data_IF_121579819991
#
_entry.id   IF_121579819991
#
_cell.length_a   1.000
_cell.length_b   1.000
_cell.length_c   1.000
_cell.angle_alpha   90.00
_cell.angle_beta   90.00
_cell.angle_gamma   90.00
#
_symmetry.space_group_name_H-M   'P 1'
#
loop_
_entity.id
_entity.type
_entity.pdbx_description
1 polymer ?
#
# COMPACT_ATOMS: atom_id res chain seq x y z
N UNK A 1 6.65 7.79 -24.09
CA UNK A 1 7.25 6.39 -24.50
C UNK A 1 7.08 5.50 -24.18
N UNK A 2 7.51 5.07 -23.02
CA UNK A 2 8.30 3.94 -21.94
C UNK A 2 7.14 3.30 -21.67
N UNK A 3 6.17 4.18 -21.10
CA UNK A 3 5.18 3.41 -20.43
C UNK A 3 3.95 3.26 -21.45
N UNK A 4 3.30 3.90 -22.58
CA UNK A 4 2.91 3.81 -23.57
C UNK A 4 3.30 2.70 -24.21
N UNK A 5 4.58 2.29 -24.58
CA UNK A 5 4.96 0.95 -24.73
C UNK A 5 5.04 -0.45 -24.02
N UNK A 6 5.32 0.46 -22.75
CA UNK A 6 4.21 -0.93 -21.54
C UNK A 6 3.34 -1.39 -21.64
N UNK A 7 3.01 -0.34 -21.75
CA UNK A 7 0.97 -0.30 -21.58
C UNK A 7 0.49 -1.10 -23.03
N UNK A 8 0.75 -0.78 -24.22
CA UNK A 8 0.49 -1.13 -25.33
C UNK A 8 0.98 -2.81 -25.75
N UNK A 9 2.21 -3.21 -25.18
CA UNK A 9 3.28 -4.02 -24.80
C UNK A 9 1.73 -5.32 -23.91
N UNK A 10 1.95 -4.51 -22.94
CA UNK A 10 0.88 -5.02 -21.46
C UNK A 10 -0.69 -5.66 -22.22
N UNK A 11 -1.18 -4.68 -22.48
CA UNK A 11 -2.77 -4.58 -23.19
C UNK A 11 -2.95 -5.53 -24.49
N UNK A 12 -1.92 -5.72 -24.86
CA UNK A 12 -1.41 -6.63 -26.32
C UNK A 12 -0.97 -8.09 -25.68
N UNK A 13 -0.87 -8.32 -24.42
CA UNK A 13 -0.29 -9.74 -24.09
C UNK A 13 -1.48 -10.35 -23.07
N UNK A 14 -2.14 -9.40 -22.59
CA UNK A 14 -3.09 -9.79 -21.31
C UNK A 14 -4.35 -10.39 -21.88
N UNK A 15 -4.63 -10.60 -23.06
CA UNK A 15 -5.74 -12.10 -23.22
C UNK A 15 -5.02 -13.26 -23.82
N UNK A 16 -3.42 -13.10 -23.80
CA UNK A 16 -3.06 -13.89 -24.02
C UNK A 16 -1.79 -14.70 -22.60
N UNK A 17 -2.15 -13.93 -21.54
CA UNK A 17 -1.52 -14.27 -20.14
C UNK A 17 -2.89 -15.53 -19.51
N UNK A 18 -4.10 -15.73 -19.78
CA UNK A 18 -4.81 -16.37 -19.34
C UNK A 18 -4.49 -17.54 -20.32
N UNK A 19 -3.92 -17.53 -21.30
CA UNK A 19 -3.58 -19.03 -22.44
C UNK A 19 -2.44 -19.32 -21.87
N UNK A 20 -1.47 -18.21 -21.54
CA UNK A 20 0.02 -18.90 -20.62
C UNK A 20 -0.19 -19.79 -19.30
N UNK A 21 -0.89 -19.05 -18.88
CA UNK A 21 -1.43 -19.83 -17.40
C UNK A 21 -2.04 -21.33 -17.57
N UNK A 22 -2.76 -21.77 -18.70
CA UNK A 22 -3.43 -22.88 -18.99
C UNK A 22 -1.82 -23.44 -19.62
N UNK A 23 -1.44 -23.26 -20.21
CA UNK A 23 -0.29 -23.82 -20.99
C UNK A 23 0.76 -24.11 -19.81
N UNK A 24 1.18 -23.34 -18.56
CA UNK A 24 2.12 -23.11 -17.77
C UNK A 24 1.37 -24.84 -17.14
N UNK A 25 0.55 -24.92 -16.63
CA UNK A 25 -0.82 -26.12 -15.77
C UNK A 25 -0.47 -27.18 -16.73
N UNK A 26 -0.42 -27.03 -18.33
CA UNK A 26 -0.25 -28.79 -19.10
C UNK A 26 1.23 -28.60 -19.14
N UNK A 27 2.36 -27.88 -19.40
CA UNK A 27 3.65 -28.48 -19.13
C UNK A 27 4.46 -28.77 -17.99
N UNK A 28 3.65 -28.28 -16.77
CA UNK A 28 3.87 -28.82 -15.62
C UNK A 28 3.20 -29.70 -14.60
N UNK A 29 2.32 -30.19 -15.59
CA UNK A 29 1.79 -32.03 -15.05
C UNK A 29 2.45 -32.86 -15.52
N UNK A 30 3.51 -33.86 -14.61
CA UNK A 30 3.97 -34.27 -15.28
C UNK A 30 3.31 -36.53 -15.67
N UNK A 31 1.88 -36.08 -15.48
CA UNK A 31 0.77 -36.80 -15.91
C UNK A 31 0.24 -36.54 -17.34
N UNK A 32 0.39 -35.00 -18.17
CA UNK A 32 0.26 -34.71 -19.07
C UNK A 32 1.14 -35.61 -19.96
N UNK A 33 0.73 -35.74 -21.55
CA UNK A 33 2.22 -35.78 -23.00
C UNK A 33 2.90 -34.48 -22.86
N UNK A 34 2.37 -33.49 -22.36
CA UNK A 34 3.12 -32.21 -22.83
C UNK A 34 4.11 -31.93 -21.49
N UNK A 35 3.71 -32.44 -19.99
CA UNK A 35 4.43 -32.64 -19.30
C UNK A 35 5.65 -33.34 -18.74
N UNK A 36 5.82 -34.45 -19.66
CA UNK A 36 6.72 -35.90 -20.00
C UNK A 36 7.72 -35.65 -21.21
N UNK A 37 8.19 -34.63 -22.13
CA UNK A 37 8.59 -33.78 -23.25
C UNK A 37 9.74 -33.48 -22.20
N UNK A 38 11.39 -33.48 -23.09
CA UNK A 38 12.38 -32.77 -22.40
C UNK A 38 12.40 -31.33 -22.12
N UNK A 39 12.75 -30.61 -21.59
CA UNK A 39 12.37 -29.40 -20.86
C UNK A 39 10.83 -28.62 -21.01
N UNK A 40 10.20 -29.64 -20.24
CA UNK A 40 8.79 -29.38 -20.34
C UNK A 40 8.29 -28.58 -18.67
N UNK A 41 9.03 -28.85 -17.95
CA UNK A 41 9.45 -27.59 -16.99
C UNK A 41 10.31 -26.83 -17.16
N UNK A 42 11.17 -26.46 -17.97
CA UNK A 42 11.72 -24.70 -18.36
C UNK A 42 10.56 -24.32 -19.32
N UNK A 43 9.76 -25.40 -19.57
CA UNK A 43 8.72 -24.76 -20.94
C UNK A 43 7.71 -24.14 -19.66
N UNK A 44 7.02 -25.01 -18.93
CA UNK A 44 6.20 -23.84 -18.00
C UNK A 44 6.63 -23.53 -16.96
N UNK A 45 8.11 -23.12 -16.70
CA UNK A 45 8.39 -21.72 -16.53
C UNK A 45 8.54 -20.62 -16.75
N UNK A 46 9.31 -20.71 -18.25
CA UNK A 46 8.51 -19.57 -19.21
C UNK A 46 7.31 -19.02 -19.03
N UNK A 47 6.21 -20.15 -19.72
CA UNK A 47 4.67 -19.57 -20.02
C UNK A 47 4.30 -19.16 -18.23
N UNK A 48 4.85 -19.71 -17.34
CA UNK A 48 4.53 -18.95 -15.63
C UNK A 48 5.20 -17.60 -15.72
N UNK A 49 6.07 -17.36 -16.02
CA UNK A 49 7.16 -15.61 -16.23
C UNK A 49 6.03 -15.12 -16.93
N UNK A 50 5.85 -15.69 -18.50
CA UNK A 50 4.99 -15.06 -19.46
C UNK A 50 3.51 -14.33 -18.49
N UNK A 51 2.43 -15.00 -17.94
CA UNK A 51 1.65 -15.60 -17.39
C UNK A 51 1.84 -13.78 -16.32
N UNK A 52 3.04 -14.56 -15.19
CA UNK A 52 3.19 -13.25 -14.41
C UNK A 52 3.42 -11.54 -15.24
N UNK A 53 4.23 -11.61 -15.74
CA UNK A 53 4.56 -10.05 -16.61
C UNK A 53 3.14 -9.74 -17.64
N UNK A 54 2.27 -10.41 -18.01
CA UNK A 54 1.31 -10.19 -18.96
C UNK A 54 -0.05 -9.55 -18.11
N UNK A 55 -0.02 -10.50 -16.46
CA UNK A 55 -1.29 -10.25 -15.86
C UNK A 55 -1.37 -9.02 -14.61
N UNK A 56 -2.74 -8.37 -15.25
CA UNK A 56 -3.04 -7.33 -14.13
C UNK A 56 -3.30 -8.26 -12.87
N UNK A 57 -2.31 -7.38 -11.42
CA UNK A 57 -2.92 -8.24 -10.59
C UNK A 57 -3.82 -7.27 -9.52
N UNK A 58 -5.31 -7.73 -9.40
CA UNK A 58 -6.14 -7.07 -8.55
C UNK A 58 -5.00 -6.71 -7.27
N UNK A 59 -5.72 -5.23 -6.12
CA UNK A 59 -5.12 -5.60 -4.98
C UNK A 59 -5.93 -6.43 -4.50
N UNK A 60 -4.89 -6.94 -3.94
CA UNK A 60 -5.09 -7.82 -3.07
C UNK A 60 -5.94 -7.38 -1.60
N UNK A 61 -6.84 -8.34 -0.75
CA UNK A 61 -7.70 -7.98 -0.37
C UNK A 61 -6.71 -7.75 1.60
N UNK A 62 -7.33 -7.53 2.56
CA UNK A 62 -6.35 -7.48 3.95
C UNK A 62 -6.92 -9.64 4.29
N UNK A 63 -8.20 -9.39 4.18
CA UNK A 63 -8.84 -10.35 4.75
C UNK A 63 -8.96 -11.06 5.83
N UNK A 64 -8.70 -10.52 6.83
CA UNK A 64 -8.44 -9.93 8.19
C UNK A 64 -9.92 -10.11 8.78
N UNK A 65 -10.90 -11.49 8.39
CA UNK A 65 -12.05 -11.36 8.99
C UNK A 65 -11.89 -12.50 10.57
N UNK A 66 -11.56 -12.67 11.12
CA UNK A 66 -11.63 -13.00 12.54
C UNK A 66 -9.81 -12.87 13.07
N UNK A 67 -10.21 -12.33 14.57
CA UNK A 67 -9.12 -12.69 15.04
C UNK A 67 -9.11 -13.49 16.58
N UNK A 68 -8.23 -14.08 17.17
CA UNK A 68 -8.17 -14.81 18.74
C UNK A 68 -7.70 -13.75 19.80
N UNK A 69 -8.41 -13.03 20.75
CA UNK A 69 -8.16 -12.01 21.60
C UNK A 69 -8.33 -12.75 23.15
N UNK A 70 -7.59 -13.17 24.21
CA UNK A 70 -7.62 -13.78 24.99
C UNK A 70 -8.53 -15.48 24.64
N UNK A 71 -8.04 -16.17 23.56
CA UNK A 71 -8.67 -16.94 23.29
C UNK A 71 -10.50 -16.91 23.12
N UNK A 72 -10.46 -15.84 22.76
CA UNK A 72 -11.97 -15.75 22.47
C UNK A 72 -11.98 -15.31 20.39
N UNK A 73 -12.65 -15.83 20.18
CA UNK A 73 -12.99 -15.67 18.58
C UNK A 73 -13.48 -14.13 18.57
N UNK A 74 -12.96 -12.87 17.67
CA UNK A 74 -13.67 -11.51 17.28
C UNK A 74 -13.68 -11.81 15.89
N UNK A 75 -14.34 -11.28 15.45
CA UNK A 75 -15.58 -11.37 14.13
C UNK A 75 -14.37 -9.47 13.79
N UNK A 76 -13.46 -8.88 12.70
CA UNK A 76 -13.24 -7.46 12.06
C UNK A 76 -14.37 -7.54 10.94
N UNK A 77 -14.54 -6.29 10.93
CA UNK A 77 -15.21 -5.46 9.91
C UNK A 77 -14.44 -4.38 9.44
N UNK A 78 -13.84 -4.40 7.68
CA UNK A 78 -13.34 -3.57 7.36
C UNK A 78 -13.60 -2.94 6.61
N UNK A 79 -13.62 -1.95 7.02
CA UNK A 79 -14.31 -0.10 6.25
C UNK A 79 -13.23 1.05 5.91
N UNK A 80 -14.40 1.87 4.89
CA UNK A 80 -13.63 2.88 4.68
C UNK A 80 -14.04 4.38 5.78
N UNK A 81 -13.01 4.49 6.71
CA UNK A 81 -13.71 5.66 7.47
C UNK A 81 -13.49 7.01 6.77
N UNK A 82 -12.53 7.33 5.87
CA UNK A 82 -12.26 8.94 5.14
C UNK A 82 -11.85 8.42 4.11
N UNK A 83 -12.67 8.33 3.35
CA UNK A 83 -12.37 8.93 1.85
C UNK A 83 -11.76 10.16 1.44
N UNK A 84 -10.42 10.27 0.29
CA UNK A 84 -10.19 11.08 -0.20
C UNK A 84 -9.41 11.17 -1.29
N UNK A 85 -9.38 11.73 -2.38
CA UNK A 85 -9.36 11.19 -3.63
C UNK A 85 -7.96 10.71 -3.93
N UNK A 86 -7.02 11.14 -3.24
CA UNK A 86 -5.31 10.14 -2.99
C UNK A 86 -5.80 8.67 -2.07
N UNK A 87 -6.05 8.54 -1.09
CA UNK A 87 -6.15 7.44 0.05
C UNK A 87 -7.52 7.56 0.80
N UNK A 88 -7.87 6.24 1.51
CA UNK A 88 -8.83 5.74 2.26
C UNK A 88 -7.64 5.57 3.75
N UNK A 89 -8.54 6.16 4.36
CA UNK A 89 -8.42 5.76 5.92
C UNK A 89 -9.40 4.95 6.39
N UNK A 90 -8.62 3.53 6.48
CA UNK A 90 -9.38 2.42 6.63
C UNK A 90 -9.25 2.22 8.17
N UNK A 91 -10.68 1.27 8.85
CA UNK A 91 -10.63 0.69 9.89
C UNK A 91 -10.88 -0.66 9.87
N UNK A 92 -10.20 -1.61 10.95
CA UNK A 92 -10.77 -2.67 11.41
C UNK A 92 -11.47 -2.61 12.51
N UNK A 93 -12.99 -2.38 12.59
CA UNK A 93 -13.59 -2.39 13.81
C UNK A 93 -13.77 -4.15 14.17
N UNK A 94 -13.55 -3.91 15.56
CA UNK A 94 -13.78 -5.34 16.17
C UNK A 94 -14.92 -5.68 16.70
N UNK A 95 -15.72 -6.97 16.93
CA UNK A 95 -16.97 -7.07 17.10
C UNK A 95 -16.93 -8.51 18.29
N UNK A 96 -17.38 -8.85 19.40
CA UNK A 96 -17.79 -9.64 20.18
C UNK A 96 -18.93 -9.80 21.26
N UNK A 97 -19.72 -10.93 21.21
CA UNK A 97 -20.71 -11.47 21.90
C UNK A 97 -20.34 -11.36 23.22
N UNK A 98 -18.78 -11.34 23.73
CA UNK A 98 -18.40 -11.82 25.07
C UNK A 98 -18.57 -10.44 25.55
N UNK A 99 -19.44 -9.95 26.83
CA UNK A 99 -19.17 -8.32 27.35
C UNK A 99 -18.05 -7.84 27.86
N UNK A 100 -17.19 -9.26 28.37
CA UNK A 100 -15.17 -8.49 28.98
C UNK A 100 -15.09 -8.46 28.32
N UNK A 101 -14.70 -8.99 26.85
CA UNK A 101 -13.90 -9.21 25.76
C UNK A 101 -14.01 -7.60 24.82
N UNK A 102 -15.61 -6.97 25.07
CA UNK A 102 -16.09 -5.89 24.41
C UNK A 102 -15.56 -4.51 25.08
N UNK A 103 -15.48 -5.20 27.05
CA UNK A 103 -15.23 -3.80 28.12
C UNK A 103 -13.86 -3.35 27.28
N UNK A 104 -12.84 -4.65 27.33
CA UNK A 104 -11.42 -4.28 27.02
C UNK A 104 -10.88 -3.82 25.58
N UNK A 105 -12.07 -3.90 24.45
CA UNK A 105 -12.11 -3.21 23.59
C UNK A 105 -12.33 -2.03 23.14
N UNK A 106 -13.07 -1.98 24.39
CA UNK A 106 -14.05 -0.14 24.32
C UNK A 106 -12.61 0.41 24.73
N UNK A 107 -11.49 -0.02 25.85
CA UNK A 107 -11.16 0.91 26.60
C UNK A 107 -9.54 1.10 25.93
N UNK A 108 -9.61 -0.01 24.53
CA UNK A 108 -7.77 -0.17 23.84
C UNK A 108 -7.51 1.30 23.04
N UNK A 109 -6.22 1.94 23.04
CA UNK A 109 -6.13 2.77 22.42
C UNK A 109 -6.21 2.77 20.93
N UNK A 110 -6.44 3.97 19.97
CA UNK A 110 -6.56 3.91 18.98
C UNK A 110 -4.84 4.13 18.10
N UNK A 111 -4.65 3.57 16.92
CA UNK A 111 -3.69 3.65 16.23
C UNK A 111 -3.64 3.71 15.06
N UNK A 112 -3.23 4.95 14.46
CA UNK A 112 -2.78 5.32 12.59
C UNK A 112 -1.84 4.77 12.23
N UNK A 113 -1.70 3.38 11.68
CA UNK A 113 -0.68 2.58 10.37
C UNK A 113 -0.53 4.04 9.25
N UNK A 114 0.34 4.25 9.14
CA UNK A 114 0.77 5.15 7.68
C UNK A 114 1.67 4.23 6.93
N UNK A 115 1.14 3.37 6.33
CA UNK A 115 1.24 2.52 4.61
C UNK A 115 2.19 2.91 3.55
N UNK A 116 3.52 2.50 3.62
CA UNK A 116 4.17 3.00 1.98
C UNK A 116 3.05 3.41 0.92
N UNK A 117 3.27 4.85 0.30
CA UNK A 117 2.48 4.84 -0.72
C UNK A 117 3.26 3.78 -1.79
N UNK A 118 4.99 4.22 -1.82
CA UNK A 118 5.81 3.41 -2.87
C UNK A 118 5.57 1.76 -3.06
N UNK A 119 4.71 1.10 -2.09
CA UNK A 119 4.77 -0.52 -2.05
C UNK A 119 3.12 -0.67 -2.16
N UNK A 120 3.27 -2.04 -3.58
CA UNK A 120 2.22 -2.06 -4.18
C UNK A 120 0.76 -1.57 -3.71
N UNK A 121 0.60 -2.21 -2.41
CA UNK A 121 -1.01 -2.25 -1.52
C UNK A 121 -0.15 -2.05 -0.15
N UNK A 122 -1.51 -1.35 0.41
CA UNK A 122 -1.13 -1.63 2.23
C UNK A 122 -1.38 -2.67 2.90
N UNK A 123 -2.25 -3.89 2.42
CA UNK A 123 -2.25 -5.21 2.38
C UNK A 123 -1.20 -5.68 2.60
N UNK A 124 0.13 -5.33 2.21
CA UNK A 124 1.83 -5.34 3.01
C UNK A 124 2.04 -5.17 4.28
N UNK A 125 0.84 -4.66 4.85
CA UNK A 125 0.76 -4.52 6.19
C UNK A 125 0.17 -5.16 7.13
N UNK A 126 -0.55 -6.29 6.32
CA UNK A 126 -1.61 -7.01 6.59
C UNK A 126 -1.75 -7.83 7.84
N UNK A 127 -0.45 -8.24 8.34
CA UNK A 127 0.57 -9.15 9.62
C UNK A 127 0.64 -8.07 10.08
N UNK A 128 1.07 -7.22 10.26
CA UNK A 128 1.42 -5.98 11.34
C UNK A 128 -0.22 -5.33 10.97
N UNK A 129 -1.41 -4.88 10.49
CA UNK A 129 -2.70 -5.03 11.14
C UNK A 129 -3.77 -6.39 11.71
N UNK A 130 -3.43 -7.38 11.44
CA UNK A 130 -3.85 -8.70 12.66
C UNK A 130 -2.74 -8.56 13.72
N UNK A 131 -1.73 -8.00 14.05
CA UNK A 131 -1.13 -8.62 15.09
C UNK A 131 -1.18 -7.19 16.22
N UNK A 132 -1.69 -5.93 15.58
CA UNK A 132 -2.18 -4.75 16.40
C UNK A 132 -3.46 -4.54 16.96
N UNK A 133 -4.28 -5.41 15.78
CA UNK A 133 -5.60 -5.61 16.61
C UNK A 133 -6.11 -6.78 17.83
N UNK A 134 -4.69 -6.89 18.68
CA UNK A 134 -4.94 -7.86 20.13
C UNK A 134 -5.40 -6.69 20.59
N UNK A 135 -4.74 -6.00 20.81
CA UNK A 135 -4.29 -4.42 21.20
C UNK A 135 -5.13 -3.11 20.78
N UNK A 136 -5.29 -2.86 20.02
CA UNK A 136 -5.12 -1.32 19.45
C UNK A 136 -6.87 -1.32 18.35
N UNK A 137 -7.25 -0.19 18.40
CA UNK A 137 -8.51 0.31 17.59
C UNK A 137 -7.68 0.72 15.88
N UNK A 138 -7.45 -0.39 15.48
CA UNK A 138 -6.72 -0.01 14.22
C UNK A 138 -7.20 1.00 13.01
N UNK A 139 -6.25 1.63 12.88
CA UNK A 139 -6.48 2.43 11.34
C UNK A 139 -5.63 2.04 10.46
N UNK A 140 -5.50 2.31 9.62
CA UNK A 140 -4.34 2.29 7.97
C UNK A 140 -5.16 3.00 6.99
N UNK A 141 -3.78 3.95 6.76
CA UNK A 141 -3.50 4.77 5.07
C UNK A 141 -3.78 3.63 3.89
N UNK A 142 -4.83 3.90 2.89
CA UNK A 142 -4.81 2.89 1.65
C UNK A 142 -4.47 4.09 0.46
N UNK A 143 -3.61 3.89 0.13
CA UNK A 143 -3.24 4.73 -0.60
C UNK A 143 -4.01 4.80 -2.24
N UNK A 144 -4.17 5.14 -2.38
CA UNK A 144 -4.98 5.37 -4.42
C UNK A 144 -3.93 5.22 -5.70
N UNK A 145 -3.89 4.01 -6.69
CA UNK A 145 -3.22 4.42 -7.59
C UNK A 145 -3.47 5.32 -8.44
N UNK A 146 -2.52 6.10 -8.38
CA UNK A 146 -2.71 7.90 -8.85
C UNK A 146 -3.11 7.43 -10.36
N UNK A 147 -3.10 6.66 -11.01
CA UNK A 147 -3.84 6.17 -12.73
C UNK A 147 -5.17 6.21 -12.34
N UNK A 148 -6.04 6.02 -11.49
CA UNK A 148 -7.11 5.97 -11.34
C UNK A 148 -8.28 7.34 -10.87
N UNK A 149 -7.20 8.28 -10.36
CA UNK A 149 -7.73 9.62 -9.81
C UNK A 149 -7.31 10.81 -11.33
N UNK A 150 -8.65 11.14 -11.40
CA UNK A 150 -8.63 12.10 -12.53
C UNK A 150 -8.10 13.19 -12.38
N UNK A 151 -7.85 14.48 -12.97
CA UNK A 151 -7.32 15.68 -13.31
C UNK A 151 -7.76 16.74 -12.73
N UNK A 152 -9.01 16.54 -12.39
CA UNK A 152 -9.99 17.56 -11.63
C UNK A 152 -9.87 17.46 -10.00
N UNK A 153 -9.06 16.40 -9.59
CA UNK A 153 -9.04 16.37 -7.62
C UNK A 153 -7.53 16.88 -7.71
N UNK A 154 -7.52 17.42 -8.68
CA UNK A 154 -6.04 18.30 -8.59
C UNK A 154 -4.66 17.07 -8.75
N UNK A 155 -3.30 18.26 -8.04
CA UNK A 155 -1.73 17.38 -7.59
C UNK A 155 -1.67 16.73 -6.50
N UNK A 156 -0.79 15.97 -6.02
CA UNK A 156 -0.51 14.94 -5.01
C UNK A 156 1.50 15.37 -4.77
N UNK A 157 1.91 16.37 -4.03
CA UNK A 157 3.24 16.52 -3.86
C UNK A 157 3.25 15.92 -2.08
N UNK A 158 4.00 16.03 -1.73
CA UNK A 158 5.01 15.86 -0.19
C UNK A 158 4.06 16.51 0.51
N UNK A 159 3.67 17.61 0.40
CA UNK A 159 2.80 18.25 1.70
C UNK A 159 1.40 17.75 1.73
N UNK A 160 0.46 17.62 0.34
CA UNK A 160 -0.49 16.92 0.37
C UNK A 160 -0.23 15.54 1.58
N UNK A 161 0.38 15.00 1.27
CA UNK A 161 0.93 13.29 1.94
C UNK A 161 1.04 13.66 3.54
N UNK A 162 1.76 15.06 3.87
CA UNK A 162 2.11 15.89 5.34
C UNK A 162 0.34 16.25 5.40
N UNK A 163 -0.51 16.88 4.89
CA UNK A 163 -1.51 16.87 5.35
C UNK A 163 -2.52 16.28 5.68
N UNK A 164 -2.55 15.35 4.97
CA UNK A 164 -3.26 13.78 4.64
C UNK A 164 -2.97 13.51 6.53
N UNK A 165 -1.91 12.84 6.48
CA UNK A 165 -1.55 12.00 7.59
C UNK A 165 -2.28 13.18 8.86
N UNK A 166 -1.64 14.37 9.09
CA UNK A 166 -2.17 15.53 10.21
C UNK A 166 -3.84 15.68 10.21
N UNK A 167 -4.77 15.46 8.95
CA UNK A 167 -5.60 15.61 9.07
C UNK A 167 -6.40 13.66 9.45
N UNK A 168 -5.62 12.88 9.22
CA UNK A 168 -6.04 11.31 9.89
C UNK A 168 -5.83 11.62 11.28
N UNK A 169 -4.58 12.14 11.78
CA UNK A 169 -4.13 12.31 13.29
C UNK A 169 -5.38 12.97 14.16
N UNK A 170 -5.96 14.02 13.45
CA UNK A 170 -6.74 14.91 14.51
C UNK A 170 -8.01 13.98 13.99
N UNK A 171 -8.61 13.86 13.01
CA UNK A 171 -9.80 12.83 13.21
C UNK A 171 -9.52 11.84 14.07
N UNK A 172 -8.51 11.10 14.21
CA UNK A 172 -8.36 9.80 15.43
C UNK A 172 -8.53 10.79 17.06
N UNK A 173 -8.02 11.90 17.32
CA UNK A 173 -7.60 12.42 18.68
C UNK A 173 -8.89 13.30 18.57
N UNK A 174 -9.58 13.96 17.57
CA UNK A 174 -11.39 13.43 18.11
C UNK A 174 -12.23 13.47 18.39
N UNK A 175 -12.04 11.76 17.64
CA UNK A 175 -12.98 10.63 18.21
C UNK A 175 -12.35 10.45 19.82
N UNK A 176 -11.10 10.03 19.57
CA UNK A 176 -10.78 9.24 20.73
C UNK A 176 -10.11 10.25 22.24
N UNK A 177 -9.71 11.37 21.56
CA UNK A 177 -8.94 12.33 22.78
C UNK A 177 -6.94 12.00 22.64
N UNK A 178 -6.80 11.11 22.00
CA UNK A 178 -5.47 10.35 21.60
C UNK A 178 -4.94 9.45 20.46
N UNK A 179 -4.33 9.48 20.12
CA UNK A 179 -4.25 8.26 19.14
C UNK A 179 -2.24 8.19 19.05
N UNK A 180 -1.99 6.76 18.81
CA UNK A 180 -0.67 5.79 18.38
C UNK A 180 -0.32 6.67 16.79
N UNK A 181 0.91 6.84 16.41
CA UNK A 181 1.30 6.36 14.80
C UNK A 181 2.21 5.56 14.83
N UNK A 182 2.39 4.56 13.56
CA UNK A 182 2.94 4.25 13.33
C UNK A 182 3.53 4.39 11.52
N UNK A 183 4.81 4.65 11.38
CA UNK A 183 4.73 4.69 9.81
C UNK A 183 5.82 3.74 9.82
N UNK A 184 5.93 3.10 8.24
CA UNK A 184 6.84 2.15 7.75
C UNK A 184 7.58 2.38 6.35
N UNK A 185 8.87 2.20 6.57
CA UNK A 185 9.54 2.65 5.07
C UNK A 185 9.86 3.81 5.01
N UNK A 186 8.99 4.11 3.40
CA UNK A 186 8.81 5.81 2.97
C UNK A 186 7.81 6.61 3.84
N UNK A 187 7.08 6.50 4.46
CA UNK A 187 6.33 7.50 5.10
C UNK A 187 7.04 8.37 6.38
N UNK A 188 8.05 7.57 7.08
CA UNK A 188 8.54 7.89 8.16
C UNK A 188 9.04 9.13 7.93
N UNK A 189 9.50 9.99 7.25
CA UNK A 189 9.54 11.21 6.52
C UNK A 189 8.28 11.98 6.79
N UNK A 190 7.16 11.84 6.02
CA UNK A 190 6.28 12.80 6.00
C UNK A 190 4.97 12.76 7.46
N UNK A 191 5.50 11.74 7.94
CA UNK A 191 4.59 11.33 9.59
C UNK A 191 5.68 12.45 10.21
N UNK A 192 7.50 12.04 10.10
CA UNK A 192 7.82 12.79 11.01
C UNK A 192 7.35 14.61 10.92
N UNK A 193 7.57 14.96 9.30
CA UNK A 193 7.18 16.45 9.18
C UNK A 193 5.89 16.91 9.66
N UNK A 194 4.61 15.94 9.70
CA UNK A 194 3.28 16.12 10.19
C UNK A 194 3.32 16.61 11.71
N UNK A 195 3.97 15.63 12.22
CA UNK A 195 3.54 15.64 13.77
C UNK A 195 4.80 16.38 13.86
N UNK A 196 5.67 16.89 13.19
CA UNK A 196 7.12 18.18 13.73
C UNK A 196 6.11 19.95 13.30
N UNK A 197 5.04 19.92 12.37
CA UNK A 197 4.55 20.78 12.02
C UNK A 197 3.23 20.84 13.10
N UNK A 198 2.57 19.75 13.45
CA UNK A 198 1.75 20.13 14.70
C UNK A 198 2.05 20.40 15.66
N UNK A 199 3.18 19.84 16.04
CA UNK A 199 4.00 20.56 17.65
C UNK A 199 4.37 21.95 17.26
N UNK A 200 5.17 22.43 16.37
CA UNK A 200 5.47 23.89 16.13
C UNK A 200 3.98 24.75 16.13
N UNK A 201 2.88 24.69 15.57
CA UNK A 201 2.01 25.29 15.74
C UNK A 201 0.86 25.06 17.25
N UNK A 202 1.44 24.34 18.33
CA UNK A 202 0.90 24.11 19.47
C UNK A 202 -0.11 22.83 19.48
N UNK A 203 -0.41 22.21 18.37
CA UNK A 203 -1.93 21.68 18.41
C UNK A 203 -1.31 20.04 18.83
N UNK A 204 -2.36 19.26 19.71
CA UNK A 204 -2.41 18.23 20.15
C UNK A 204 -1.59 17.20 19.31
N UNK A 205 -0.86 16.60 19.89
CA UNK A 205 0.39 15.20 19.23
C UNK A 205 -0.50 14.42 19.64
N UNK A 206 0.39 13.23 18.45
CA UNK A 206 0.04 11.80 19.03
C UNK A 206 0.62 11.18 20.29
N UNK A 207 0.06 10.51 20.72
CA UNK A 207 1.17 10.04 22.47
C UNK A 207 2.46 9.23 21.92
N UNK A 208 2.26 9.10 20.74
CA UNK A 208 3.85 7.62 20.26
C UNK A 208 4.29 8.12 18.80
N UNK A 209 5.26 8.38 18.14
CA UNK A 209 5.75 8.53 16.91
C UNK A 209 6.36 7.12 16.80
N UNK A 210 5.98 6.22 16.40
CA UNK A 210 7.03 4.76 15.92
C UNK A 210 7.23 4.56 14.53
N UNK A 211 8.56 4.94 13.92
CA UNK A 211 9.06 4.94 12.87
C UNK A 211 9.95 3.53 12.51
N UNK A 212 9.21 2.68 11.31
CA UNK A 212 9.96 1.08 11.20
C UNK A 212 10.83 1.35 9.98
N UNK A 213 11.88 1.29 10.08
CA UNK A 213 12.50 0.53 8.78
C UNK A 213 12.46 2.25 7.87
N UNK A 214 12.16 2.96 8.22
CA UNK A 214 12.27 4.20 6.63
C UNK A 214 13.83 5.35 7.06
N UNK A 215 14.40 6.11 6.07
CA UNK A 215 15.39 7.06 6.68
C UNK A 215 15.31 8.17 6.74
N UNK A 216 15.68 8.61 7.74
CA UNK A 216 15.40 10.09 8.19
C UNK A 216 16.30 10.87 7.83
N UNK A 217 17.75 10.40 8.18
CA UNK A 217 19.20 10.92 7.08
C UNK A 217 19.18 9.94 6.32
N UNK A 218 19.28 10.55 4.98
CA UNK A 218 19.40 9.74 3.64
C UNK A 218 21.28 9.48 3.06
N UNK A 219 21.89 10.59 4.23
CA UNK A 219 23.06 10.69 4.11
C UNK A 219 24.16 9.24 4.99
N UNK A 220 22.94 9.09 5.60
CA UNK A 220 23.71 7.76 7.05
C UNK A 220 23.32 6.31 6.55
N UNK A 221 24.29 5.63 5.87
CA UNK A 221 24.01 4.30 5.21
C UNK A 221 23.04 4.23 4.26
N UNK A 222 23.69 4.70 3.13
CA UNK A 222 22.91 4.91 1.85
C UNK A 222 22.45 3.38 1.34
N UNK A 223 21.18 3.23 0.44
CA UNK A 223 20.91 2.15 -0.26
C UNK A 223 20.99 2.17 -1.65
N UNK A 224 21.02 1.42 -2.28
CA UNK A 224 21.57 1.47 -3.77
C UNK A 224 20.24 2.64 -4.59
N UNK A 225 18.91 2.72 -3.80
CA UNK A 225 18.20 3.80 -3.83
C UNK A 225 18.71 5.38 -3.79
N UNK A 226 19.64 5.19 -2.62
CA UNK A 226 20.02 6.89 -2.28
C UNK A 226 21.19 6.94 -3.27
N UNK A 227 22.09 6.23 -3.67
CA UNK A 227 23.21 6.38 -4.13
C UNK A 227 22.38 6.71 -5.82
N UNK A 228 21.90 6.38 -6.76
CA UNK A 228 20.83 6.73 -7.55
C UNK A 228 20.54 8.11 -7.23
N UNK A 229 19.75 9.03 -6.28
CA UNK A 229 19.39 10.12 -5.78
C UNK A 229 20.33 11.08 -6.07
N UNK A 230 21.72 10.49 -5.33
CA UNK A 230 22.61 11.40 -5.42
C UNK A 230 23.30 11.57 -6.66
N UNK A 231 23.58 10.76 -7.47
CA UNK A 231 24.06 11.01 -8.99
C UNK A 231 23.57 11.31 -9.85
N UNK A 232 22.03 11.79 -9.88
CA UNK A 232 21.08 12.48 -10.74
C UNK A 232 20.88 13.53 -10.17
N UNK A 233 20.29 14.56 -11.78
CA UNK A 233 19.85 15.73 -11.47
C UNK A 233 18.09 15.85 -10.85
N UNK A 234 17.52 16.47 -10.17
CA UNK A 234 16.07 16.36 -10.27
C UNK A 234 15.52 16.55 -11.60
N UNK A 235 15.85 17.41 -12.59
CA UNK A 235 15.52 17.28 -13.54
C UNK A 235 15.65 15.61 -14.25
N UNK A 236 16.29 15.30 -14.36
CA UNK A 236 16.70 14.03 -14.77
C UNK A 236 15.76 12.81 -14.73
N UNK A 237 15.52 13.05 -13.23
CA UNK A 237 14.39 12.56 -12.39
C UNK A 237 13.21 12.61 -13.26
N UNK A 238 12.76 13.79 -13.19
CA UNK A 238 11.50 14.66 -14.10
C UNK A 238 11.62 14.33 -15.33
N UNK A 239 12.71 13.86 -16.36
CA UNK A 239 12.77 13.90 -17.53
C UNK A 239 12.51 12.18 -17.64
N UNK A 240 13.24 11.56 -16.65
CA UNK A 240 13.34 9.67 -17.00
C UNK A 240 12.44 8.60 -16.35
N UNK A 241 11.79 9.64 -15.54
CA UNK A 241 11.25 8.33 -14.50
C UNK A 241 9.59 9.25 -14.20
N UNK A 242 9.21 10.17 -14.41
CA UNK A 242 7.68 10.43 -14.74
C UNK A 242 6.99 10.33 -15.59
N UNK A 243 6.14 9.96 -15.90
CA UNK A 243 5.37 9.41 -16.89
C UNK A 243 4.23 10.26 -17.17
N UNK A 244 3.39 10.15 -17.98
CA UNK A 244 1.74 10.61 -18.29
C UNK A 244 1.24 9.18 -17.92
N UNK A 245 0.04 9.26 -17.60
CA UNK A 245 -1.28 7.91 -16.97
C UNK A 245 -1.45 8.36 -18.77
N UNK A 246 -2.01 6.96 -19.39
CA UNK A 246 -2.46 7.15 -20.42
C UNK A 246 -4.13 7.26 -20.58
N UNK A 247 -5.01 7.34 -21.80
CA UNK A 247 -6.61 7.77 -21.64
C UNK A 247 -7.34 6.61 -21.72
N UNK A 248 -6.82 5.38 -21.47
CA UNK A 248 -8.05 4.45 -20.69
C UNK A 248 -8.17 4.62 -19.16
N UNK A 249 -7.71 5.10 -18.63
CA UNK A 249 -7.85 5.03 -16.98
C UNK A 249 -8.20 6.74 -16.79
N UNK A 250 -8.83 7.02 -15.54
CA UNK A 250 -9.69 8.33 -14.84
C UNK A 250 -8.41 9.14 -14.94
N UNK A 251 -7.47 9.10 -14.63
CA UNK A 251 -6.38 9.82 -14.88
C UNK A 251 -5.37 10.63 -15.43
N UNK A 252 -6.06 10.10 -16.70
CA UNK A 252 -5.43 10.40 -18.28
C UNK A 252 -4.43 11.83 -18.22
N UNK A 253 -3.46 11.46 -18.56
CA UNK A 253 -2.50 12.96 -18.41
C UNK A 253 -1.58 13.05 -16.98
N UNK A 254 -2.13 12.59 -15.98
CA UNK A 254 -1.70 12.94 -14.82
C UNK A 254 -0.08 12.61 -14.80
N UNK A 255 1.28 13.43 -14.33
CA UNK A 255 2.22 12.81 -13.93
C UNK A 255 1.86 11.61 -12.78
N UNK A 256 3.26 10.75 -13.15
CA UNK A 256 3.14 9.28 -12.34
C UNK A 256 4.57 8.93 -12.35
N UNK A 257 4.75 8.38 -11.01
CA UNK A 257 6.24 7.39 -11.22
C UNK A 257 5.66 6.26 -10.90
N UNK A 258 5.57 5.58 -12.86
CA UNK A 258 5.26 4.30 -12.78
C UNK A 258 5.78 3.36 -11.51
N UNK A 259 5.54 2.89 -11.03
CA UNK A 259 6.68 1.36 -9.96
C UNK A 259 5.83 0.27 -9.75
#
# INVERSE_FOLDING_TARGET
MLYQIYEAQRALIEPFADMADAAAKLYGNPHTLLGQVPLAQRVAAMYALFHRLGKDYEKPEFGIRRIKIDGIEVAIDERIEVDKPFCQLRRFKRFSDDPAVLRKLKGQPPVLIVAPLSGHYATLLRDTVRTMLQDHKVYITDWKNARMVPLSEGDFHLDDYVNYVQEFIRHLQAKYGNCHVISVCQPTVPVLAAVSLMASRGEKTPLTMTMMGGPIDARRSPTAVNNLATQRSHQWFETNVIFRVPPNYPGAGRRVYPG
#
